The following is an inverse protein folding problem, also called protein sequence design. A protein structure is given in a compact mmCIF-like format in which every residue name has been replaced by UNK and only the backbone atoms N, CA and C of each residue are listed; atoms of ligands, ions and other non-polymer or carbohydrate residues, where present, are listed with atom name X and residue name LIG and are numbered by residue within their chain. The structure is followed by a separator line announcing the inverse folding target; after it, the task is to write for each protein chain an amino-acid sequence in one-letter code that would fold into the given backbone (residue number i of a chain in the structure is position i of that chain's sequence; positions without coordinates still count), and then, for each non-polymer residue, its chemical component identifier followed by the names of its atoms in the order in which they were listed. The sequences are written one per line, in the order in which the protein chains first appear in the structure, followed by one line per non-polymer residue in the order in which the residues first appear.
data_IF_867279475856
#
_entry.id   IF_867279475856
#
_cell.length_a   1.000
_cell.length_b   1.000
_cell.length_c   1.000
_cell.angle_alpha   90.00
_cell.angle_beta   90.00
_cell.angle_gamma   90.00
#
_symmetry.space_group_name_H-M   'P 1'
#
loop_
_entity.id
_entity.type
_entity.pdbx_description
1 polymer ?
#
# COMPACT_ATOMS: atom_id res chain seq x y z
N UNK A 1 16.59 12.34 10.26
CA UNK A 1 16.91 12.61 9.34
C UNK A 1 17.87 11.25 9.10
N UNK A 2 17.10 10.16 8.74
CA UNK A 2 17.81 9.03 8.27
C UNK A 2 18.70 8.56 7.64
N UNK A 3 20.16 8.59 7.78
CA UNK A 3 21.13 8.55 6.62
C UNK A 3 20.90 6.89 5.63
N UNK A 4 20.59 6.62 6.60
CA UNK A 4 19.77 4.57 5.73
C UNK A 4 18.73 5.28 4.98
N UNK A 5 18.34 5.93 4.83
CA UNK A 5 17.29 5.87 3.43
C UNK A 5 18.03 6.91 2.14
N UNK A 6 19.08 7.93 2.43
CA UNK A 6 19.57 8.28 1.53
C UNK A 6 20.31 7.10 0.79
N UNK A 7 20.85 6.54 1.35
CA UNK A 7 22.00 5.26 1.18
C UNK A 7 20.97 4.27 -0.18
N UNK A 8 19.89 3.92 0.48
CA UNK A 8 18.90 3.12 -0.19
C UNK A 8 18.89 3.69 -1.40
N UNK A 9 18.54 5.21 -1.51
CA UNK A 9 17.83 5.83 -2.74
C UNK A 9 19.22 5.87 -3.91
N UNK A 10 20.44 6.15 -3.16
CA UNK A 10 21.34 6.15 -3.71
C UNK A 10 21.55 4.59 -4.66
N UNK A 11 21.63 4.01 -3.96
CA UNK A 11 21.41 2.36 -4.26
C UNK A 11 20.59 1.70 -5.39
N UNK A 12 19.39 2.07 -5.20
CA UNK A 12 18.53 2.37 -6.24
C UNK A 12 18.50 2.94 -7.65
N UNK A 13 19.09 3.65 -7.40
CA UNK A 13 19.17 4.54 -8.71
C UNK A 13 20.74 3.83 -9.62
N UNK A 14 21.52 3.65 -8.90
CA UNK A 14 22.80 2.90 -9.15
C UNK A 14 22.37 2.06 -9.82
N UNK A 15 21.40 0.69 -9.23
CA UNK A 15 20.60 -0.10 -9.70
C UNK A 15 20.37 -0.49 -11.19
N UNK A 16 19.41 0.64 -11.41
CA UNK A 16 17.96 1.41 -12.53
C UNK A 16 19.43 2.05 -13.62
N UNK A 17 20.56 1.95 -13.24
CA UNK A 17 21.31 2.43 -14.12
C UNK A 17 21.20 4.75 -14.70
N UNK A 18 20.25 4.93 -13.42
CA UNK A 18 20.12 6.08 -13.84
C UNK A 18 20.93 7.51 -13.59
N UNK A 19 20.94 8.38 -14.87
CA UNK A 19 21.68 9.28 -14.46
C UNK A 19 20.84 10.69 -13.98
N UNK A 20 21.66 11.11 -13.00
CA UNK A 20 21.38 12.34 -12.15
C UNK A 20 21.33 13.98 -12.88
N UNK A 21 20.22 14.16 -13.06
CA UNK A 21 19.60 15.25 -13.99
C UNK A 21 19.54 16.00 -13.39
N UNK A 22 18.94 16.36 -11.90
CA UNK A 22 19.17 17.60 -11.27
C UNK A 22 20.28 17.23 -9.89
N UNK A 23 21.49 18.26 -9.36
CA UNK A 23 22.15 17.88 -8.58
C UNK A 23 21.40 17.91 -7.50
N UNK A 24 22.36 17.26 -5.85
CA UNK A 24 21.15 17.17 -5.02
C UNK A 24 21.04 18.94 -4.44
N UNK A 25 19.94 19.30 -4.27
CA UNK A 25 19.76 20.64 -3.67
C UNK A 25 19.04 20.66 -2.14
N UNK A 26 19.36 21.34 -1.09
CA UNK A 26 19.04 21.51 0.15
C UNK A 26 18.76 22.87 0.25
N UNK A 27 16.93 22.45 0.83
CA UNK A 27 16.52 24.35 1.21
C UNK A 27 16.64 24.66 2.21
N UNK A 28 16.62 25.78 2.80
CA UNK A 28 17.12 26.55 4.18
C UNK A 28 15.88 27.81 4.82
N UNK A 29 15.71 27.27 5.54
CA UNK A 29 14.91 28.51 6.44
C UNK A 29 16.11 29.12 7.32
N UNK A 30 16.48 29.79 7.50
CA UNK A 30 18.12 30.33 8.59
C UNK A 30 18.71 29.66 8.33
N UNK A 31 18.92 28.97 9.40
CA UNK A 31 20.11 28.00 9.96
C UNK A 31 19.86 26.13 9.66
N UNK A 32 18.56 26.03 9.70
CA UNK A 32 17.86 24.92 9.54
C UNK A 32 17.76 24.25 7.82
N UNK A 33 17.36 22.75 8.03
CA UNK A 33 17.25 22.30 6.56
C UNK A 33 15.35 22.11 6.64
N UNK A 34 14.71 22.68 5.29
CA UNK A 34 13.64 22.65 5.08
C UNK A 34 13.14 22.23 3.87
N UNK A 35 14.02 21.13 3.50
CA UNK A 35 13.69 20.19 2.52
C UNK A 35 15.11 19.76 1.44
N UNK A 36 14.89 18.76 0.60
CA UNK A 36 15.47 18.39 -0.46
C UNK A 36 15.01 17.80 -1.65
N UNK A 37 15.25 17.94 -2.52
CA UNK A 37 15.19 17.33 -4.22
C UNK A 37 16.33 16.52 -4.53
N UNK A 38 16.21 15.52 -4.90
CA UNK A 38 17.32 14.68 -5.83
C UNK A 38 16.34 14.31 -6.97
N UNK A 39 16.58 14.19 -8.50
CA UNK A 39 16.16 13.65 -9.19
C UNK A 39 16.73 13.00 -10.22
N UNK A 40 16.39 11.78 -10.85
CA UNK A 40 17.32 10.55 -11.59
C UNK A 40 16.39 10.71 -12.84
N UNK A 41 17.07 11.22 -13.90
CA UNK A 41 16.01 11.09 -15.26
C UNK A 41 14.45 11.89 -15.49
N UNK A 42 13.53 11.51 -16.24
CA UNK A 42 12.58 11.94 -16.14
C UNK A 42 11.18 10.52 -15.37
N UNK A 43 11.94 9.76 -14.68
CA UNK A 43 11.07 9.38 -13.96
C UNK A 43 11.11 9.31 -12.43
N UNK A 44 11.87 9.24 -11.92
CA UNK A 44 12.57 9.67 -10.16
C UNK A 44 12.04 10.65 -9.58
N UNK A 45 11.87 11.46 -9.21
CA UNK A 45 11.60 12.28 -8.51
C UNK A 45 11.29 12.64 -6.51
N UNK A 46 12.75 12.58 -6.02
CA UNK A 46 12.14 12.28 -4.75
C UNK A 46 12.16 13.85 -3.81
N UNK A 47 11.61 14.26 -3.47
CA UNK A 47 11.65 15.85 -2.52
C UNK A 47 10.72 15.21 -1.29
N UNK A 48 11.49 16.02 -0.59
CA UNK A 48 10.99 16.41 1.39
C UNK A 48 10.71 17.93 1.07
N UNK A 49 9.60 17.88 1.50
CA UNK A 49 9.68 19.74 1.85
C UNK A 49 9.33 19.37 3.29
N UNK A 50 10.04 20.04 4.03
CA UNK A 50 9.40 20.90 5.58
C UNK A 50 8.47 21.44 5.17
N UNK A 51 7.02 20.91 4.95
CA UNK A 51 6.04 21.98 4.63
C UNK A 51 6.08 22.37 6.79
N UNK A 52 5.87 23.67 6.94
CA UNK A 52 5.27 24.05 7.91
C UNK A 52 4.44 23.25 8.28
N UNK A 53 4.61 22.95 9.37
CA UNK A 53 3.48 22.70 10.37
C UNK A 53 2.42 23.36 10.15
N UNK A 54 1.33 23.63 9.07
CA UNK A 54 0.40 23.75 9.14
C UNK A 54 -0.31 22.44 10.93
N UNK A 55 -0.38 23.25 12.11
CA UNK A 55 -0.81 22.14 12.69
C UNK A 55 -2.33 22.15 11.88
N UNK A 56 -2.37 21.34 11.18
CA UNK A 56 -3.42 20.32 10.86
C UNK A 56 -3.36 20.06 11.80
N UNK A 57 -4.36 19.89 12.94
CA UNK A 57 -4.55 19.56 14.54
C UNK A 57 -4.87 17.59 14.06
N UNK A 58 -3.92 16.80 14.00
CA UNK A 58 -4.20 15.22 13.55
C UNK A 58 -5.04 14.97 14.37
N UNK A 59 -6.05 15.05 14.62
CA UNK A 59 -7.14 14.30 15.11
C UNK A 59 -6.56 13.02 15.02
N UNK A 60 -5.50 12.42 15.82
CA UNK A 60 -4.99 11.18 15.80
C UNK A 60 -5.99 10.31 16.44
N UNK A 61 -7.18 9.79 15.89
CA UNK A 61 -8.03 9.05 15.93
C UNK A 61 -6.38 8.17 16.79
N UNK A 62 -6.89 7.75 18.39
CA UNK A 62 -6.15 7.60 18.86
C UNK A 62 -5.82 5.99 18.36
N UNK A 63 -5.10 5.66 17.28
CA UNK A 63 -4.83 3.75 16.95
C UNK A 63 -4.22 3.10 17.95
N UNK A 64 -5.25 2.10 18.65
CA UNK A 64 -5.25 1.04 19.28
C UNK A 64 -4.59 0.00 18.95
N UNK A 65 -3.06 -0.19 19.43
CA UNK A 65 -1.90 -0.93 18.67
C UNK A 65 -2.33 -2.35 19.17
N UNK A 66 -2.85 -2.28 20.15
CA UNK A 66 -3.45 -3.84 21.31
C UNK A 66 -4.52 -4.15 21.00
N UNK A 67 -5.27 -3.81 20.01
CA UNK A 67 -6.70 -4.00 19.82
C UNK A 67 -7.21 -5.83 19.44
N UNK A 68 -5.83 -6.48 19.20
CA UNK A 68 -5.33 -8.33 19.20
C UNK A 68 -6.07 -8.74 20.66
N UNK A 69 -5.81 -7.70 21.86
CA UNK A 69 -5.94 -8.15 22.95
C UNK A 69 -7.22 -8.22 23.15
N UNK A 70 -7.85 -7.43 22.65
CA UNK A 70 -9.29 -6.91 23.13
C UNK A 70 -10.17 -8.24 22.22
N UNK A 71 -9.88 -8.25 21.14
CA UNK A 71 -10.36 -9.19 19.79
C UNK A 71 -10.48 -10.71 20.77
N UNK A 72 -9.10 -10.68 21.57
CA UNK A 72 -8.78 -12.59 21.75
C UNK A 72 -10.10 -12.27 23.34
N UNK A 73 -9.90 -11.66 24.04
CA UNK A 73 -10.90 -11.26 25.05
C UNK A 73 -12.38 -11.56 24.84
N UNK A 74 -12.42 -10.80 23.60
CA UNK A 74 -13.88 -10.80 23.52
C UNK A 74 -14.58 -12.26 22.69
N UNK A 75 -13.68 -12.99 22.38
CA UNK A 75 -14.01 -14.12 21.38
C UNK A 75 -13.95 -15.54 22.27
N UNK A 76 -13.00 -14.93 23.53
CA UNK A 76 -13.23 -15.66 24.43
C UNK A 76 -14.44 -16.06 25.56
N UNK A 77 -15.62 -14.96 25.16
CA UNK A 77 -16.78 -14.91 26.25
C UNK A 77 -17.49 -16.18 25.45
N UNK A 78 -18.13 -16.51 26.51
CA UNK A 78 -19.09 -17.82 26.62
C UNK A 78 -20.33 -17.68 25.45
N UNK A 79 -21.00 -16.17 26.16
CA UNK A 79 -21.47 -15.46 25.33
C UNK A 79 -22.05 -15.18 23.93
N UNK A 80 -20.96 -14.74 23.71
CA UNK A 80 -19.86 -14.71 22.43
C UNK A 80 -20.05 -15.76 21.03
N UNK A 81 -19.27 -17.05 22.00
CA UNK A 81 -19.18 -17.94 21.22
C UNK A 81 -20.77 -18.83 21.37
N UNK A 82 -21.65 -18.88 22.12
CA UNK A 82 -23.28 -19.50 22.25
C UNK A 82 -23.64 -18.39 20.80
N UNK A 83 -23.57 -17.32 20.80
CA UNK A 83 -24.32 -16.48 20.00
C UNK A 83 -23.68 -16.30 18.35
N UNK A 84 -22.39 -16.98 18.23
CA UNK A 84 -21.44 -17.02 16.90
C UNK A 84 -21.83 -18.60 16.52
N UNK A 85 -22.75 -19.36 17.37
CA UNK A 85 -22.30 -20.27 17.24
C UNK A 85 -21.13 -21.63 17.24
N UNK A 86 -19.96 -21.14 17.82
CA UNK A 86 -19.11 -21.54 17.48
C UNK A 86 -18.98 -22.43 18.91
N UNK A 87 -17.65 -24.03 18.48
CA UNK A 87 -17.57 -24.39 19.97
C UNK A 87 -16.01 -24.75 19.61
N UNK A 88 -15.52 -24.44 21.17
CA UNK A 88 -14.01 -24.81 21.23
C UNK A 88 -13.95 -26.55 21.24
N UNK A 89 -13.31 -27.17 19.86
CA UNK A 89 -12.81 -28.22 19.70
C UNK A 89 -11.64 -28.85 20.06
N UNK A 90 -10.76 -29.71 20.55
CA UNK A 90 -9.45 -29.83 20.81
C UNK A 90 -8.41 -28.68 21.51
N UNK A 91 -9.11 -27.66 21.45
CA UNK A 91 -8.48 -26.48 22.27
C UNK A 91 -9.40 -25.81 23.02
N UNK A 92 -8.26 -24.94 23.85
CA UNK A 92 -8.64 -24.44 25.57
C UNK A 92 -9.27 -22.93 24.76
N UNK A 93 -9.18 -22.51 24.07
CA UNK A 93 -9.17 -20.68 23.78
C UNK A 93 -9.25 -20.81 22.61
N UNK A 94 -10.31 -20.05 21.99
CA UNK A 94 -9.74 -19.37 20.69
C UNK A 94 -8.44 -18.42 20.73
N UNK A 95 -7.55 -18.09 19.83
CA UNK A 95 -6.44 -17.26 19.49
C UNK A 95 -6.48 -17.18 18.05
N UNK A 96 -5.43 -15.84 17.97
CA UNK A 96 -5.68 -15.71 16.80
C UNK A 96 -4.79 -16.42 15.56
N UNK A 97 -3.81 -16.70 16.58
CA UNK A 97 -2.44 -17.66 15.80
C UNK A 97 -2.73 -19.11 16.28
N UNK A 98 -2.99 -20.49 15.21
CA UNK A 98 -2.64 -21.79 15.85
C UNK A 98 -1.25 -22.33 16.06
N UNK A 99 -1.09 -22.59 17.56
CA UNK A 99 -0.29 -23.20 17.88
C UNK A 99 -0.16 -25.17 17.76
N UNK A 100 -1.17 -25.78 16.61
CA UNK A 100 -1.36 -26.41 15.92
C UNK A 100 -1.39 -26.60 14.59
N UNK A 101 -1.15 -25.57 13.91
CA UNK A 101 -0.76 -25.71 12.47
C UNK A 101 0.85 -25.45 12.57
N UNK A 102 1.26 -26.05 11.58
CA UNK A 102 2.96 -26.71 11.58
C UNK A 102 3.07 -25.97 10.28
N UNK A 103 3.52 -24.27 9.78
CA UNK A 103 3.62 -24.45 8.47
C UNK A 103 5.09 -24.57 8.16
N UNK A 104 5.28 -24.97 6.82
CA UNK A 104 6.80 -25.29 6.22
C UNK A 104 6.74 -23.71 5.89
N UNK A 105 8.33 -23.43 6.49
CA UNK A 105 8.77 -22.27 5.67
C UNK A 105 9.36 -22.01 4.78
N UNK A 106 9.18 -23.49 3.83
CA UNK A 106 10.06 -23.28 2.42
C UNK A 106 8.99 -22.73 1.54
N UNK A 107 7.66 -23.48 1.96
CA UNK A 107 6.73 -23.17 0.86
C UNK A 107 6.28 -21.13 0.94
N UNK A 108 6.69 -20.66 1.81
CA UNK A 108 6.58 -19.19 1.19
C UNK A 108 7.56 -18.66 0.55
N UNK A 109 8.56 -19.37 -0.27
CA UNK A 109 9.46 -19.10 -1.56
C UNK A 109 8.97 -19.29 -2.63
N UNK A 110 7.58 -19.98 -2.55
CA UNK A 110 7.12 -20.64 -3.64
C UNK A 110 6.65 -19.40 -4.24
N UNK A 111 6.73 -19.50 -5.42
CA UNK A 111 5.88 -18.02 -5.97
C UNK A 111 4.36 -18.21 -6.80
N UNK A 112 3.58 -17.11 -6.21
CA UNK A 112 2.29 -17.50 -6.42
C UNK A 112 2.08 -16.70 -7.91
N UNK A 113 2.87 -15.75 -8.30
CA UNK A 113 2.69 -14.78 -9.42
C UNK A 113 2.05 -15.87 -10.48
N UNK A 114 2.44 -16.73 -11.34
CA UNK A 114 1.45 -17.60 -11.96
C UNK A 114 0.36 -17.71 -11.80
N UNK A 115 -0.38 -17.88 -10.31
CA UNK A 115 -1.52 -18.06 -10.38
C UNK A 115 -2.17 -16.76 -10.52
N UNK A 116 -2.07 -15.92 -10.38
CA UNK A 116 -2.37 -14.61 -10.33
C UNK A 116 -2.42 -14.42 -12.69
N UNK A 117 -1.49 -14.47 -12.76
CA UNK A 117 -1.39 -14.68 -14.50
C UNK A 117 -2.25 -15.90 -14.99
N UNK A 118 -2.67 -16.85 -14.07
CA UNK A 118 -3.92 -17.80 -14.99
C UNK A 118 -5.05 -16.97 -14.76
N UNK A 119 -5.43 -16.65 -13.47
CA UNK A 119 -6.40 -15.88 -13.15
C UNK A 119 -7.17 -14.62 -14.12
N UNK A 120 -6.31 -13.98 -14.59
CA UNK A 120 -5.80 -12.89 -15.56
C UNK A 120 -6.49 -13.84 -16.54
N UNK A 121 -5.88 -14.41 -17.60
CA UNK A 121 -5.97 -15.05 -18.40
C UNK A 121 -7.41 -15.92 -18.69
N UNK A 122 -7.58 -16.78 -17.59
CA UNK A 122 -9.14 -16.97 -17.76
C UNK A 122 -10.42 -15.69 -17.43
N UNK A 123 -9.73 -14.24 -17.58
CA UNK A 123 -10.94 -13.33 -17.44
C UNK A 123 -11.15 -13.41 -16.24
N UNK A 124 -10.43 -13.15 -15.23
CA UNK A 124 -10.82 -12.57 -14.06
C UNK A 124 -10.44 -11.43 -13.57
N UNK A 125 -10.87 -10.58 -13.09
CA UNK A 125 -10.40 -8.91 -12.54
C UNK A 125 -9.85 -8.86 -11.77
N UNK A 126 -8.02 -9.01 -11.45
CA UNK A 126 -7.45 -8.77 -10.58
C UNK A 126 -6.82 -7.52 -10.12
N UNK A 127 -7.35 -7.38 -8.54
CA UNK A 127 -6.68 -6.17 -7.98
C UNK A 127 -5.74 -6.70 -7.58
N UNK A 128 -4.96 -5.90 -7.40
CA UNK A 128 -3.06 -6.08 -6.16
C UNK A 128 -2.92 -4.53 -5.65
N UNK A 129 -3.02 -4.90 -4.34
CA UNK A 129 -2.75 -3.47 -3.43
C UNK A 129 -1.83 -3.67 -2.62
N UNK A 130 -1.16 -2.80 -2.58
CA UNK A 130 0.27 -2.65 -0.87
C UNK A 130 -0.26 -1.21 -0.34
N UNK A 131 -0.01 -1.42 0.99
CA UNK A 131 0.13 -0.41 1.87
C UNK A 131 1.23 0.26 1.64
N UNK A 132 1.76 1.45 1.36
CA UNK A 132 3.31 1.78 1.05
C UNK A 132 4.01 2.16 2.52
N UNK A 133 3.36 1.99 4.03
CA UNK A 133 4.24 1.65 5.40
C UNK A 133 4.10 0.27 5.52
N UNK A 134 3.86 -0.47 5.05
CA UNK A 134 4.22 -2.02 5.08
C UNK A 134 5.99 -2.17 4.43
N UNK A 135 6.44 -3.08 5.88
CA UNK A 135 7.96 -3.39 6.13
C UNK A 135 8.01 -4.86 6.02
N UNK A 136 6.64 -5.61 5.74
CA UNK A 136 6.88 -7.04 5.91
C UNK A 136 6.37 -7.54 4.62
N UNK A 137 5.82 -6.85 3.62
CA UNK A 137 5.63 -7.49 2.06
C UNK A 137 6.01 -5.77 1.55
N UNK A 138 7.19 -5.28 1.36
CA UNK A 138 7.18 -3.68 0.52
C UNK A 138 6.41 -4.01 -0.60
N UNK A 139 5.88 -2.73 -0.99
CA UNK A 139 5.22 -2.12 -1.55
C UNK A 139 6.17 -2.85 -3.05
N UNK A 140 7.34 -2.11 -3.28
CA UNK A 140 7.99 -2.45 -4.23
C UNK A 140 8.49 -3.41 -4.87
N UNK A 141 8.20 -4.55 -4.01
CA UNK A 141 8.39 -5.97 -4.43
C UNK A 141 7.36 -6.09 -5.37
N UNK A 142 6.05 -5.99 -4.32
CA UNK A 142 4.71 -6.17 -5.28
C UNK A 142 4.71 -5.53 -6.24
N UNK A 143 4.94 -4.48 -6.77
CA UNK A 143 4.93 -3.29 -7.72
C UNK A 143 5.66 -4.23 -9.06
N UNK A 144 6.84 -4.45 -8.72
CA UNK A 144 7.71 -4.96 -9.64
C UNK A 144 7.03 -6.43 -9.95
N UNK A 145 6.37 -7.28 -9.37
CA UNK A 145 5.89 -8.73 -9.92
C UNK A 145 4.72 -8.24 -10.78
N UNK A 146 3.84 -7.16 -10.24
CA UNK A 146 2.69 -7.10 -11.38
C UNK A 146 2.94 -6.70 -12.13
N UNK A 147 3.91 -5.81 -12.34
CA UNK A 147 4.57 -5.07 -13.78
C UNK A 147 4.97 -6.11 -14.39
N UNK A 148 5.95 -6.98 -14.26
CA UNK A 148 6.69 -7.85 -15.03
C UNK A 148 5.67 -9.11 -15.28
N UNK A 149 4.64 -9.43 -14.68
CA UNK A 149 3.37 -9.50 -15.05
C UNK A 149 2.19 -9.43 -16.13
N UNK A 150 2.27 -7.98 -16.41
CA UNK A 150 1.44 -7.21 -17.37
C UNK A 150 2.08 -7.50 -18.55
N UNK A 151 3.41 -7.41 -18.20
CA UNK A 151 4.62 -6.93 -19.82
C UNK A 151 4.89 -9.00 -20.06
N UNK A 152 4.81 -10.11 -19.17
CA UNK A 152 4.69 -11.32 -19.75
C UNK A 152 3.48 -11.94 -20.38
N UNK A 153 2.35 -11.15 -20.51
CA UNK A 153 0.60 -10.95 -20.59
C UNK A 153 0.37 -10.01 -21.39
N UNK A 154 1.73 -9.72 -21.91
CA UNK A 154 1.23 -8.12 -23.32
C UNK A 154 0.16 -7.69 -23.20
N UNK A 155 0.09 -7.17 -21.82
CA UNK A 155 -1.35 -6.41 -21.37
C UNK A 155 -1.08 -5.07 -21.59
N UNK A 156 -1.61 -4.00 -21.99
CA UNK A 156 -1.69 -2.38 -22.37
C UNK A 156 -1.62 -1.91 -21.39
N UNK A 157 -1.05 -1.28 -20.76
CA UNK A 157 -1.27 0.22 -20.00
C UNK A 157 -2.75 0.86 -20.67
N UNK A 158 -3.99 0.83 -19.61
CA UNK A 158 -4.98 1.62 -19.84
C UNK A 158 -5.42 3.05 -19.22
N UNK A 159 -4.70 2.36 -18.10
CA UNK A 159 -4.81 3.85 -17.04
C UNK A 159 -3.29 3.97 -16.30
N UNK A 160 -2.57 5.22 -16.99
CA UNK A 160 -0.65 5.29 -16.66
C UNK A 160 -0.77 5.10 -14.88
N UNK A 161 0.43 5.21 -14.55
CA UNK A 161 0.43 5.44 -13.36
C UNK A 161 0.24 6.44 -12.76
N UNK A 162 -1.10 7.09 -12.01
CA UNK A 162 -1.25 8.46 -11.52
C UNK A 162 -1.39 8.23 -10.43
N UNK A 163 -1.40 9.23 -9.42
CA UNK A 163 -2.17 9.57 -8.16
C UNK A 163 -3.83 9.12 -7.98
N UNK A 164 -4.72 8.98 -7.25
CA UNK A 164 -5.69 8.60 -6.74
C UNK A 164 -6.03 9.30 -5.40
N UNK A 165 -7.62 9.61 -5.58
CA UNK A 165 -7.78 10.57 -4.47
C UNK A 165 -8.97 9.87 -3.96
N UNK A 166 -9.14 10.55 -2.51
CA UNK A 166 -10.26 10.05 -1.43
C UNK A 166 -10.47 11.53 -1.20
N UNK A 167 -11.98 12.01 -1.17
CA UNK A 167 -11.76 13.45 -1.37
C UNK A 167 -10.97 14.63 -2.22
N UNK A 168 -10.47 15.22 -1.49
CA UNK A 168 -9.31 16.07 -1.24
C UNK A 168 -7.89 15.56 -1.01
N UNK A 169 -7.47 14.63 -0.59
CA UNK A 169 -6.16 14.19 -0.09
C UNK A 169 -5.89 12.82 -1.46
N UNK A 170 -4.29 12.74 -1.14
CA UNK A 170 -3.89 12.12 -1.97
C UNK A 170 -4.36 10.33 -1.28
N UNK A 171 -4.65 9.68 -1.73
CA UNK A 171 -4.82 8.47 -0.97
C UNK A 171 -4.38 7.24 -1.88
N UNK A 172 -3.39 7.27 -2.37
CA UNK A 172 -2.56 6.74 -3.24
C UNK A 172 -1.98 7.05 -4.82
N UNK A 173 -1.26 5.70 -5.21
CA UNK A 173 -1.30 5.67 -6.58
C UNK A 173 -1.91 4.45 -7.39
N UNK A 174 -2.03 4.61 -8.26
CA UNK A 174 -2.69 3.17 -9.19
C UNK A 174 -2.19 2.76 -10.90
N UNK A 175 -2.00 2.03 -11.40
CA UNK A 175 -2.27 1.68 -12.33
C UNK A 175 -2.95 0.08 -12.98
N UNK A 176 -3.07 0.49 -14.29
CA UNK A 176 -4.41 -0.43 -14.83
C UNK A 176 -3.44 -1.11 -16.08
N UNK A 177 -3.68 -2.28 -16.45
CA UNK A 177 -3.41 -2.94 -18.01
C UNK A 177 -4.69 -3.98 -17.98
N UNK A 178 -5.12 -3.31 -19.19
CA UNK A 178 -6.33 -3.50 -19.50
C UNK A 178 -7.90 -2.96 -18.70
N UNK A 179 -8.75 -4.09 -18.72
CA UNK A 179 -9.81 -4.21 -17.89
C UNK A 179 -9.53 -4.93 -16.41
N UNK A 180 -8.74 -5.74 -16.70
CA UNK A 180 -8.40 -7.05 -15.83
C UNK A 180 -7.32 -6.64 -14.86
N UNK A 181 -6.50 -5.98 -14.98
CA UNK A 181 -5.41 -6.28 -13.95
C UNK A 181 -5.11 -4.67 -13.86
N UNK A 182 -5.27 -4.71 -12.04
CA UNK A 182 -4.83 -3.02 -11.56
C UNK A 182 -3.99 -3.48 -10.41
N UNK A 183 -3.43 -2.26 -9.98
CA UNK A 183 -2.34 -2.40 -9.20
C UNK A 183 -2.90 -1.03 -8.53
N UNK A 184 -2.47 -0.70 -6.96
CA UNK A 184 -3.07 0.62 -6.33
C UNK A 184 -2.02 0.61 -4.62
N UNK A 185 -1.19 1.31 -4.71
CA UNK A 185 -0.79 1.37 -3.22
C UNK A 185 -1.85 2.37 -2.48
N UNK A 186 -2.02 2.36 -1.49
CA UNK A 186 -2.76 2.95 0.04
C UNK A 186 -1.57 3.84 0.41
N UNK A 187 -1.78 5.00 0.43
CA UNK A 187 -0.73 5.77 1.24
C UNK A 187 -1.07 5.95 3.06
N UNK A 188 0.05 5.75 3.51
CA UNK A 188 0.26 5.88 5.25
C UNK A 188 -0.83 4.43 5.41
N UNK A 189 -0.79 3.44 4.98
CA UNK A 189 -1.18 2.16 5.22
C UNK A 189 -0.33 1.45 5.16
N UNK A 190 -0.37 0.47 6.46
CA UNK A 190 0.26 -0.51 7.00
C UNK A 190 0.37 -1.78 6.17
N UNK A 191 0.49 -2.75 6.72
CA UNK A 191 0.28 -4.28 6.08
C UNK A 191 -1.22 -4.94 6.37
N UNK A 192 -2.09 -4.30 7.15
CA UNK A 192 -3.44 -4.36 7.35
C UNK A 192 -4.38 -3.00 6.92
N UNK A 193 -3.93 -2.83 5.55
CA UNK A 193 -4.35 -1.40 5.26
C UNK A 193 -5.64 -1.22 5.83
N UNK A 194 -6.99 -2.06 5.57
CA UNK A 194 -8.19 -1.80 6.59
C UNK A 194 -8.53 -1.53 7.83
N UNK A 195 -7.09 -1.21 8.63
CA UNK A 195 -7.08 -1.27 9.73
C UNK A 195 -6.43 0.16 10.07
N UNK A 196 -5.13 0.47 9.32
CA UNK A 196 -4.96 1.55 8.94
C UNK A 196 -5.04 2.50 8.32
N UNK A 197 -5.79 2.39 7.07
CA UNK A 197 -6.27 3.70 6.01
C UNK A 197 -7.73 3.20 5.84
N UNK A 198 -9.04 2.58 7.10
CA UNK A 198 -10.34 1.90 6.32
C UNK A 198 -10.86 2.94 5.37
N UNK A 199 -10.58 3.98 5.70
CA UNK A 199 -11.89 5.31 4.06
C UNK A 199 -10.95 4.90 3.00
N UNK A 200 -9.86 4.80 2.74
CA UNK A 200 -9.26 4.53 1.31
C UNK A 200 -9.32 3.58 0.92
N UNK A 201 -8.92 2.36 2.05
CA UNK A 201 -9.51 1.34 1.20
C UNK A 201 -10.35 0.81 1.28
N UNK A 202 -11.97 1.14 1.59
CA UNK A 202 -13.02 1.02 0.87
C UNK A 202 -13.80 1.81 -0.24
N UNK A 203 -12.58 3.15 -0.76
CA UNK A 203 -13.04 3.91 -1.66
C UNK A 203 -12.25 3.08 -2.86
N UNK A 204 -11.44 2.34 -2.58
CA UNK A 204 -10.37 1.42 -3.63
C UNK A 204 -11.18 0.41 -4.20
N UNK A 205 -11.79 -0.65 -3.07
CA UNK A 205 -12.57 -1.78 -2.98
C UNK A 205 -13.83 -1.57 -3.69
N UNK A 206 -14.51 -0.52 -3.40
CA UNK A 206 -15.92 -0.13 -4.30
C UNK A 206 -15.72 0.21 -5.39
N UNK A 207 -14.24 1.04 -5.97
CA UNK A 207 -13.96 1.03 -7.20
C UNK A 207 -13.88 -0.10 -8.21
N UNK A 208 -13.09 -0.72 -7.27
CA UNK A 208 -12.51 -2.07 -8.05
C UNK A 208 -14.10 -3.32 -8.23
N UNK A 209 -14.88 -3.11 -7.38
CA UNK A 209 -16.40 -3.70 -7.35
C UNK A 209 -17.30 -3.60 -8.40
N UNK A 210 -16.80 -1.67 -8.83
CA UNK A 210 -17.86 -1.01 -9.42
C UNK A 210 -16.98 -1.79 -10.92
N UNK A 211 -15.71 -1.86 -11.35
CA UNK A 211 -15.31 -1.71 -12.52
C UNK A 211 -14.28 -0.84 -12.55
N UNK A 212 -14.30 0.17 -11.84
CA UNK A 212 -13.93 1.57 -12.23
C UNK A 212 -12.52 1.66 -11.77
N UNK A 213 -11.57 2.35 -12.51
CA UNK A 213 -10.28 2.65 -11.31
C UNK A 213 -10.72 3.77 -10.59
N UNK A 214 -9.61 3.71 -9.54
CA UNK A 214 -9.94 4.70 -8.44
C UNK A 214 -9.96 6.52 -8.74
N UNK A 215 -10.35 7.03 -7.90
CA UNK A 215 -10.97 8.51 -8.40
C UNK A 215 -9.63 8.87 -8.90
N UNK A 216 -10.13 10.14 -9.97
CA UNK A 216 -9.01 11.14 -10.02
C UNK A 216 -9.74 12.50 -9.07
N UNK A 217 -8.62 13.62 -9.49
CA UNK A 217 -9.02 14.85 -8.50
C UNK A 217 -10.01 15.68 -8.75
N UNK A 218 -11.31 15.87 -8.04
CA UNK A 218 -12.38 16.25 -8.13
C UNK A 218 -11.86 17.81 -8.45
N UNK A 219 -12.12 17.82 -9.92
CA UNK A 219 -11.75 19.34 -9.78
C UNK A 219 -12.89 19.85 -9.84
N UNK A 220 -13.16 21.10 -8.89
CA UNK A 220 -14.31 21.92 -9.10
C UNK A 220 -14.21 23.41 -9.67
N UNK A 221 -15.44 23.20 -10.56
CA UNK A 221 -15.65 24.44 -11.55
C UNK A 221 -15.41 25.70 -10.94
N UNK A 222 -15.52 25.54 -10.01
CA UNK A 222 -15.52 26.73 -9.33
C UNK A 222 -14.30 28.09 -8.41
N UNK A 223 -13.14 27.94 -9.37
CA UNK A 223 -12.08 28.33 -8.82
C UNK A 223 -11.16 29.31 -10.05
N UNK A 224 -11.96 29.60 -11.09
CA UNK A 224 -11.36 30.85 -12.19
C UNK A 224 -11.89 32.03 -12.10
#
# INVERSE_FOLDING_TARGET
MDLAYISLVNELAKELELKTTVPYRVWFEGRQVTGWTQVYGDILSFATIKGAAHEAQQDTKNIDVCVEDETVTYLNREDVQKASHAWLVGVTAWSVYSTVLHYEKKNLEIPTIHVLGSLVKSGIRVLVFSGDGDSVIPLLGTCTLVNELAKELELKTTVPYRVWFEGRQVAGWTQVYGDILSFATIRGAAHEAPFSQPERLLVLFNSFLGGNPPPEAVLSAESI
#
